data_IF_883779851170
#
_entry.id   IF_883779851170
#
_cell.length_a   1.000
_cell.length_b   1.000
_cell.length_c   1.000
_cell.angle_alpha   90.00
_cell.angle_beta   90.00
_cell.angle_gamma   90.00
#
_symmetry.space_group_name_H-M   'P 1'
#
loop_
_entity.id
_entity.type
_entity.pdbx_description
1 polymer ?
#
# COMPACT_ATOMS: atom_id res chain seq x y z
N UNK A 1 -23.08 49.45 -11.24
CA UNK A 1 -23.20 47.71 -11.48
C UNK A 1 -22.61 47.48 -10.34
N UNK A 2 -23.43 46.73 -9.74
CA UNK A 2 -22.82 45.45 -8.61
C UNK A 2 -22.66 44.21 -9.09
N UNK A 3 -21.48 43.51 -9.34
CA UNK A 3 -21.14 41.97 -9.42
C UNK A 3 -20.66 41.63 -8.53
N UNK A 4 -21.59 40.19 -7.91
CA UNK A 4 -21.06 39.57 -6.83
C UNK A 4 -20.74 38.31 -7.65
N UNK A 5 -20.61 37.57 -6.66
CA UNK A 5 -19.64 36.37 -6.81
C UNK A 5 -20.50 35.50 -5.89
N UNK A 6 -20.87 34.38 -6.43
CA UNK A 6 -20.79 33.01 -5.03
C UNK A 6 -20.00 31.69 -5.10
N UNK A 7 -19.09 30.54 -3.94
CA UNK A 7 -18.59 29.68 -4.71
C UNK A 7 -19.62 28.79 -3.45
N UNK A 8 -19.56 27.52 -3.47
CA UNK A 8 -20.04 26.67 -3.08
C UNK A 8 -18.95 25.80 -2.77
N UNK A 9 -17.99 25.30 -1.72
CA UNK A 9 -17.52 23.59 -1.66
C UNK A 9 -17.93 22.83 -0.34
N UNK A 10 -17.66 22.00 -0.93
CA UNK A 10 -17.84 20.34 0.29
C UNK A 10 -16.51 20.27 1.23
N UNK A 11 -16.22 20.62 2.38
CA UNK A 11 -15.57 20.47 3.15
C UNK A 11 -14.58 18.81 2.67
N UNK A 12 -15.44 18.03 2.95
CA UNK A 12 -15.01 16.30 2.66
C UNK A 12 -14.72 16.08 1.00
N UNK A 13 -14.87 16.66 0.25
CA UNK A 13 -14.54 16.43 -0.92
C UNK A 13 -13.57 17.43 -1.63
N UNK A 14 -13.57 18.54 -1.50
CA UNK A 14 -12.91 19.71 -1.87
C UNK A 14 -12.04 20.67 -1.09
N UNK A 15 -11.04 21.46 -1.24
CA UNK A 15 -10.36 22.42 -0.50
C UNK A 15 -11.61 23.41 -0.37
N UNK A 16 -11.14 24.70 -0.03
CA UNK A 16 -12.00 25.57 0.13
C UNK A 16 -11.61 26.17 -0.91
N UNK A 17 -12.36 27.27 -1.75
CA UNK A 17 -11.74 27.79 -3.34
C UNK A 17 -10.73 28.99 -2.51
N UNK A 18 -9.97 29.68 -3.30
CA UNK A 18 -9.26 30.24 -4.06
C UNK A 18 -10.13 31.41 -3.70
N UNK A 19 -9.84 32.65 -2.61
CA UNK A 19 -10.36 33.89 -2.50
C UNK A 19 -10.07 34.50 -4.37
N UNK A 20 -8.63 34.17 -4.61
CA UNK A 20 -8.89 35.55 -6.07
C UNK A 20 -9.08 34.63 -7.45
N UNK A 21 -10.29 33.67 -7.48
CA UNK A 21 -10.42 32.96 -8.68
C UNK A 21 -11.56 33.88 -9.28
N UNK A 22 -12.19 35.27 -8.30
CA UNK A 22 -12.67 36.37 -9.26
C UNK A 22 -12.11 37.10 -9.77
N UNK A 23 -11.47 37.31 -10.00
CA UNK A 23 -10.46 38.40 -9.68
C UNK A 23 -10.58 39.97 -9.23
N UNK A 24 -10.39 41.28 -9.63
CA UNK A 24 -10.59 42.33 -8.59
C UNK A 24 -12.34 42.92 -9.16
N UNK A 25 -12.71 42.68 -9.82
CA UNK A 25 -14.16 43.41 -10.35
C UNK A 25 -15.37 42.56 -9.57
N UNK A 26 -15.19 42.08 -8.79
CA UNK A 26 -16.19 41.63 -8.33
C UNK A 26 -16.63 42.21 -6.90
N UNK A 27 -17.46 42.65 -6.74
CA UNK A 27 -17.74 43.91 -5.42
C UNK A 27 -18.09 43.61 -4.10
N UNK A 28 -18.81 42.11 -4.19
CA UNK A 28 -18.90 41.23 -2.98
C UNK A 28 -19.18 39.68 -3.54
N UNK A 29 -18.44 39.24 -2.49
CA UNK A 29 -18.12 37.41 -2.45
C UNK A 29 -18.81 36.69 -1.46
N UNK A 30 -19.62 35.85 -1.73
CA UNK A 30 -20.03 35.00 -0.82
C UNK A 30 -19.78 33.48 -0.75
N UNK A 31 -19.23 33.10 0.42
CA UNK A 31 -18.81 31.91 0.19
C UNK A 31 -19.15 30.88 1.17
N UNK A 32 -19.73 29.49 0.66
CA UNK A 32 -20.48 28.34 1.35
C UNK A 32 -19.35 27.30 1.49
N UNK A 33 -19.40 26.63 3.05
CA UNK A 33 -18.65 25.69 3.23
C UNK A 33 -19.55 24.10 4.21
N UNK A 34 -19.70 23.46 2.99
CA UNK A 34 -20.49 22.59 3.84
C UNK A 34 -22.25 23.41 4.14
N UNK A 35 -22.60 24.07 4.04
CA UNK A 35 -23.69 24.72 4.70
C UNK A 35 -24.64 25.75 3.19
N UNK A 36 -25.32 26.33 3.34
CA UNK A 36 -26.22 27.31 2.37
C UNK A 36 -26.64 28.57 3.39
N UNK A 37 -25.80 28.85 3.84
CA UNK A 37 -26.54 30.30 4.57
C UNK A 37 -26.37 31.59 4.11
N UNK A 38 -24.80 31.13 3.62
CA UNK A 38 -24.47 32.50 1.95
C UNK A 38 -25.32 32.75 1.12
N UNK A 39 -25.64 31.43 0.50
CA UNK A 39 -26.59 31.75 -0.47
C UNK A 39 -28.07 32.55 0.35
N UNK A 40 -28.28 32.12 1.10
CA UNK A 40 -29.64 32.45 1.95
C UNK A 40 -29.48 33.68 1.60
N UNK A 41 -28.45 34.35 2.68
CA UNK A 41 -28.04 35.62 2.76
C UNK A 41 -27.69 36.57 1.49
N UNK A 42 -27.11 35.89 0.52
CA UNK A 42 -27.13 36.41 -0.86
C UNK A 42 -28.45 37.03 -1.77
N UNK A 43 -29.13 35.39 -1.65
CA UNK A 43 -30.72 36.17 -2.07
C UNK A 43 -31.45 37.07 -1.30
N UNK A 44 -31.43 37.21 -0.08
CA UNK A 44 -31.90 38.34 0.70
C UNK A 44 -31.39 39.42 -0.13
N UNK A 45 -30.26 39.71 -0.09
CA UNK A 45 -29.47 41.09 -0.58
C UNK A 45 -29.18 41.25 -1.72
N UNK A 46 -30.35 40.45 -2.92
CA UNK A 46 -30.23 40.71 -3.89
C UNK A 46 -31.27 41.53 -3.96
N UNK A 47 -32.68 41.14 -2.62
CA UNK A 47 -33.50 42.04 -2.74
C UNK A 47 -33.92 42.90 -2.45
N UNK A 48 -33.13 43.53 -2.27
CA UNK A 48 -32.80 44.66 -1.22
C UNK A 48 -31.73 45.96 -2.02
N UNK A 49 -30.51 45.28 -2.69
CA UNK A 49 -29.70 45.82 -3.42
C UNK A 49 -29.85 45.33 -5.09
N UNK A 50 -29.34 46.36 -5.81
CA UNK A 50 -30.03 45.84 -7.41
C UNK A 50 -28.26 45.67 -7.81
N UNK A 51 -28.28 44.28 -8.22
CA UNK A 51 -27.24 43.42 -8.35
C UNK A 51 -27.33 43.31 -9.73
N UNK A 52 -26.40 43.22 -10.88
CA UNK A 52 -26.55 43.06 -12.20
C UNK A 52 -26.09 41.73 -12.44
N UNK A 53 -24.79 41.00 -12.05
CA UNK A 53 -24.50 40.28 -12.70
C UNK A 53 -24.17 39.38 -11.41
N UNK A 54 -24.40 37.70 -11.36
CA UNK A 54 -23.99 37.03 -10.06
C UNK A 54 -22.98 35.75 -11.34
N UNK A 55 -22.00 35.90 -10.94
CA UNK A 55 -20.60 35.26 -10.89
C UNK A 55 -20.84 33.56 -10.17
N UNK A 56 -20.87 32.24 -10.78
CA UNK A 56 -20.93 31.21 -10.35
C UNK A 56 -19.65 30.31 -10.75
N UNK A 57 -19.07 29.67 -10.36
CA UNK A 57 -18.29 28.66 -11.05
C UNK A 57 -19.32 27.42 -11.88
N UNK A 58 -20.13 27.07 -10.93
CA UNK A 58 -21.03 25.68 -11.69
C UNK A 58 -22.49 25.74 -11.15
N UNK A 59 -23.50 25.38 -12.16
CA UNK A 59 -25.17 25.51 -11.61
C UNK A 59 -24.97 24.80 -10.35
N UNK A 60 -24.07 23.57 -10.11
CA UNK A 60 -24.80 22.55 -8.43
C UNK A 60 -24.30 23.33 -7.08
N UNK A 61 -23.83 24.68 -7.43
CA UNK A 61 -23.39 25.34 -6.25
C UNK A 61 -24.39 26.21 -5.73
N UNK A 62 -25.47 26.46 -6.59
CA UNK A 62 -26.56 27.01 -6.79
C UNK A 62 -28.08 26.19 -5.63
N UNK A 63 -27.52 24.63 -5.55
CA UNK A 63 -28.33 23.81 -4.77
C UNK A 63 -27.96 22.39 -4.54
N UNK A 64 -28.70 21.10 -3.86
CA UNK A 64 -28.09 20.43 -3.36
C UNK A 64 -28.85 19.51 -4.54
N UNK A 65 -30.07 19.55 -4.82
CA UNK A 65 -30.76 18.86 -5.77
C UNK A 65 -31.49 19.88 -6.81
N UNK A 66 -31.29 19.49 -7.92
CA UNK A 66 -32.36 19.79 -9.39
C UNK A 66 -32.92 20.76 -9.08
N UNK A 67 -34.13 20.24 -8.32
CA UNK A 67 -35.74 21.43 -7.75
C UNK A 67 -34.97 22.68 -7.50
N UNK A 68 -33.99 22.38 -6.85
CA UNK A 68 -33.39 23.97 -5.47
C UNK A 68 -32.60 24.67 -6.77
N UNK A 69 -32.02 23.89 -7.52
CA UNK A 69 -30.67 24.85 -8.33
C UNK A 69 -31.76 25.68 -9.48
N UNK A 70 -33.19 25.29 -9.94
CA UNK A 70 -33.92 25.73 -10.73
C UNK A 70 -34.89 26.45 -10.18
N UNK A 71 -35.57 26.19 -8.66
CA UNK A 71 -36.09 27.34 -8.25
C UNK A 71 -35.01 28.86 -7.66
N UNK A 72 -33.67 28.72 -7.29
CA UNK A 72 -33.20 29.76 -7.49
C UNK A 72 -32.88 30.30 -8.67
N UNK A 73 -32.59 29.43 -9.65
CA UNK A 73 -32.32 30.40 -10.99
C UNK A 73 -33.55 31.08 -11.44
N UNK A 74 -34.75 30.51 -11.29
CA UNK A 74 -35.99 31.49 -10.90
C UNK A 74 -36.33 32.35 -10.72
N UNK A 75 -36.02 32.36 -9.14
CA UNK A 75 -35.46 33.53 -8.43
C UNK A 75 -34.63 34.83 -9.19
N UNK A 76 -33.89 34.37 -9.27
CA UNK A 76 -32.62 35.17 -9.50
C UNK A 76 -33.04 36.10 -11.67
N UNK A 77 -33.36 34.78 -12.01
CA UNK A 77 -34.26 35.13 -13.27
C UNK A 77 -35.39 36.79 -13.31
N UNK A 78 -36.11 36.37 -12.20
CA UNK A 78 -37.29 37.27 -11.50
C UNK A 78 -36.67 38.59 -11.13
N UNK A 79 -35.69 38.67 -10.31
CA UNK A 79 -35.06 39.68 -10.02
C UNK A 79 -34.43 40.53 -10.82
N UNK A 80 -33.67 40.23 -12.58
CA UNK A 80 -33.11 40.71 -13.52
C UNK A 80 -31.72 40.77 -13.66
N UNK A 81 -31.75 39.27 -12.44
CA UNK A 81 -29.68 39.38 -12.54
C UNK A 81 -29.19 37.96 -13.20
N UNK A 82 -28.63 38.66 -14.04
CA UNK A 82 -27.78 37.66 -15.07
C UNK A 82 -26.52 36.90 -14.47
N UNK A 83 -26.70 35.78 -14.68
CA UNK A 83 -25.93 34.81 -14.02
C UNK A 83 -24.92 34.21 -15.06
N UNK A 84 -23.61 34.33 -14.33
CA UNK A 84 -22.68 34.39 -15.46
C UNK A 84 -21.86 32.56 -14.45
N UNK A 85 -22.01 31.57 -15.77
CA UNK A 85 -20.93 30.41 -15.60
C UNK A 85 -19.89 30.56 -15.95
N UNK A 86 -18.79 30.28 -14.97
CA UNK A 86 -17.12 30.43 -15.53
C UNK A 86 -16.75 29.05 -15.90
N UNK A 87 -17.54 27.65 -15.85
CA UNK A 87 -16.97 26.70 -16.64
C UNK A 87 -17.66 26.49 -17.63
N UNK A 88 -16.55 26.27 -19.08
CA UNK A 88 -16.78 26.32 -20.11
C UNK A 88 -17.78 25.04 -20.66
N UNK A 89 -17.50 24.19 -20.14
CA UNK A 89 -18.32 22.58 -20.42
C UNK A 89 -20.31 22.97 -20.04
N UNK A 90 -20.13 23.80 -18.82
CA UNK A 90 -21.78 24.55 -18.49
C UNK A 90 -22.15 25.61 -19.47
N UNK A 91 -21.38 25.87 -19.71
CA UNK A 91 -21.78 27.07 -20.90
C UNK A 91 -22.05 26.84 -22.38
N UNK A 92 -21.08 25.54 -22.30
CA UNK A 92 -21.91 24.91 -24.07
C UNK A 92 -22.95 24.88 -24.24
N UNK A 93 -23.45 23.47 -22.80
CA UNK A 93 -24.25 23.11 -22.69
C UNK A 93 -25.90 23.97 -22.52
N UNK A 94 -25.63 25.10 -22.41
CA UNK A 94 -26.80 26.17 -21.49
C UNK A 94 -27.88 25.96 -23.19
N UNK A 95 -27.80 25.88 -24.14
CA UNK A 95 -28.75 26.08 -25.36
C UNK A 95 -29.07 25.10 -25.39
N UNK A 96 -29.15 23.62 -24.30
CA UNK A 96 -29.95 22.14 -24.93
C UNK A 96 -30.27 21.97 -23.28
N UNK A 97 -31.34 22.71 -22.68
CA UNK A 97 -31.34 22.43 -21.62
C UNK A 97 -31.71 21.15 -20.97
N UNK A 98 -32.21 19.51 -21.82
CA UNK A 98 -32.09 18.63 -21.34
C UNK A 98 -30.41 17.85 -21.06
N UNK A 99 -29.95 17.91 -21.82
CA UNK A 99 -28.45 17.74 -21.65
C UNK A 99 -28.09 18.36 -19.91
N UNK A 100 -28.61 19.61 -20.11
CA UNK A 100 -27.96 19.68 -18.99
C UNK A 100 -28.29 19.79 -17.95
N UNK A 101 -29.95 19.34 -17.36
CA UNK A 101 -30.52 19.10 -16.57
C UNK A 101 -30.33 17.17 -16.30
N UNK A 102 -29.65 16.20 -17.27
CA UNK A 102 -29.28 15.05 -17.10
C UNK A 102 -27.83 15.27 -16.29
N UNK A 103 -26.98 16.42 -16.73
CA UNK A 103 -25.69 16.49 -16.07
C UNK A 103 -25.83 16.87 -14.52
N UNK A 104 -25.87 17.72 -14.95
CA UNK A 104 -26.84 18.45 -12.92
C UNK A 104 -27.32 17.10 -12.44
N UNK A 105 -28.26 16.03 -13.00
CA UNK A 105 -28.56 15.02 -11.97
C UNK A 105 -27.82 14.06 -11.49
N UNK A 106 -26.72 13.44 -12.89
CA UNK A 106 -25.19 12.93 -12.90
C UNK A 106 -24.11 13.58 -11.70
N UNK A 107 -24.17 14.52 -11.67
CA UNK A 107 -23.52 15.21 -10.99
C UNK A 107 -23.52 15.17 -9.21
N UNK A 108 -24.81 15.53 -9.17
CA UNK A 108 -25.75 15.48 -7.92
C UNK A 108 -25.45 13.51 -7.36
N UNK A 109 -25.83 13.14 -8.32
CA UNK A 109 -25.47 11.67 -7.66
C UNK A 109 -24.00 11.51 -7.62
N UNK A 110 -23.40 11.68 -8.30
CA UNK A 110 -21.70 11.73 -8.21
C UNK A 110 -21.21 12.42 -6.76
N UNK A 111 -21.50 13.50 -6.67
CA UNK A 111 -21.17 14.16 -5.87
C UNK A 111 -21.94 13.37 -4.14
N UNK A 112 -23.23 13.08 -4.43
CA UNK A 112 -23.55 12.17 -3.26
C UNK A 112 -23.05 10.94 -2.60
N UNK A 113 -22.71 10.22 -3.72
CA UNK A 113 -22.07 9.01 -3.46
C UNK A 113 -20.50 9.18 -2.61
N UNK A 114 -19.99 9.73 -3.58
CA UNK A 114 -18.53 10.87 -2.77
C UNK A 114 -18.62 11.07 -1.49
N UNK A 115 -19.85 11.88 -1.37
CA UNK A 115 -20.14 12.18 0.04
C UNK A 115 -19.96 10.98 1.25
N UNK A 116 -20.85 10.31 0.88
CA UNK A 116 -20.84 9.17 1.37
C UNK A 116 -19.63 8.60 1.47
N UNK A 117 -19.35 8.47 0.77
CA UNK A 117 -18.19 7.52 0.59
C UNK A 117 -16.69 8.40 1.46
N UNK A 118 -16.66 9.60 1.69
CA UNK A 118 -15.72 10.22 2.48
C UNK A 118 -16.45 10.19 4.11
N UNK A 119 -17.53 10.08 4.37
CA UNK A 119 -18.28 10.19 5.88
C UNK A 119 -17.65 8.29 6.26
N UNK A 120 -18.22 7.53 5.24
CA UNK A 120 -17.58 5.87 5.72
C UNK A 120 -16.03 5.63 6.04
N UNK A 121 -15.50 6.70 5.11
CA UNK A 121 -13.74 6.70 5.36
C UNK A 121 -13.75 6.96 6.77
N UNK A 122 -14.07 8.17 6.59
CA UNK A 122 -13.73 9.10 8.01
C UNK A 122 -14.19 8.10 9.54
N UNK A 123 -15.51 7.61 9.40
CA UNK A 123 -15.93 6.28 10.22
C UNK A 123 -14.85 5.14 10.41
N UNK A 124 -13.93 5.01 9.45
CA UNK A 124 -13.08 3.97 9.19
C UNK A 124 -14.28 2.85 8.71
N UNK A 125 -15.19 2.77 7.87
CA UNK A 125 -15.80 1.78 7.81
C UNK A 125 -15.54 0.62 6.46
N UNK A 126 -15.60 -0.54 6.70
CA UNK A 126 -14.69 -1.69 5.28
C UNK A 126 -15.82 -0.62 3.89
N UNK A 127 -14.98 -0.47 3.23
CA UNK A 127 -15.57 -0.13 1.70
C UNK A 127 -16.32 -0.92 0.96
N UNK A 128 -17.57 -0.43 0.39
CA UNK A 128 -18.80 -1.46 -0.51
C UNK A 128 -18.12 -2.39 -1.13
N UNK A 129 -18.64 -3.51 -1.06
CA UNK A 129 -18.49 -4.79 -2.38
C UNK A 129 -18.23 -5.72 -0.73
N UNK A 130 -17.43 -6.45 -1.55
CA UNK A 130 -17.73 -8.11 -0.70
C UNK A 130 -16.30 -8.20 0.05
N UNK A 131 -16.39 -8.77 1.22
CA UNK A 131 -15.06 -8.46 2.51
C UNK A 131 -14.12 -9.66 1.66
N UNK A 132 -12.74 -9.44 1.88
CA UNK A 132 -11.59 -9.95 1.26
C UNK A 132 -11.61 -11.52 1.25
N UNK A 133 -11.09 -12.77 1.00
CA UNK A 133 -11.50 -14.00 1.41
C UNK A 133 -10.93 -13.96 2.94
N UNK A 134 -11.32 -14.93 3.58
CA UNK A 134 -10.58 -15.25 5.10
C UNK A 134 -11.79 -14.47 6.00
N UNK A 135 -12.10 -13.17 5.50
CA UNK A 135 -13.17 -12.22 6.00
C UNK A 135 -14.64 -12.68 5.93
N UNK A 136 -15.52 -11.81 6.87
CA UNK A 136 -16.80 -11.50 6.42
C UNK A 136 -17.05 -10.13 6.59
N UNK A 137 -18.12 -9.52 6.00
CA UNK A 137 -18.33 -8.32 6.46
C UNK A 137 -19.48 -7.71 7.56
N UNK A 138 -18.95 -7.32 8.84
CA UNK A 138 -19.54 -6.68 9.99
C UNK A 138 -20.20 -5.76 9.45
N UNK A 139 -20.75 -4.82 10.47
CA UNK A 139 -21.61 -3.84 10.33
C UNK A 139 -20.54 -2.68 10.26
N UNK A 140 -19.71 -2.64 11.59
CA UNK A 140 -19.08 -1.55 11.53
C UNK A 140 -17.30 -1.93 10.89
N UNK A 141 -16.95 -3.02 10.59
CA UNK A 141 -15.60 -3.64 10.72
C UNK A 141 -15.71 -5.18 9.73
N UNK A 142 -14.88 -5.61 9.33
CA UNK A 142 -14.24 -7.02 9.11
C UNK A 142 -14.33 -7.60 10.32
N UNK A 143 -15.12 -9.09 10.15
CA UNK A 143 -14.97 -9.78 10.94
C UNK A 143 -14.00 -11.52 10.62
N UNK A 144 -13.49 -11.81 11.18
CA UNK A 144 -12.61 -13.37 11.02
C UNK A 144 -13.24 -14.11 10.03
N UNK A 145 -13.51 -14.98 8.68
CA UNK A 145 -14.17 -15.76 8.99
C UNK A 145 -13.76 -17.43 8.95
N UNK A 146 -13.83 -18.04 10.15
CA UNK A 146 -13.33 -18.85 11.10
C UNK A 146 -13.36 -20.20 9.88
N UNK A 147 -13.84 -20.31 8.34
CA UNK A 147 -13.72 -21.41 8.19
C UNK A 147 -12.96 -21.10 6.71
N UNK A 148 -12.55 -20.14 6.27
CA UNK A 148 -11.67 -19.46 5.13
C UNK A 148 -10.63 -18.84 5.63
N UNK A 149 -10.06 -18.51 6.73
CA UNK A 149 -9.38 -17.72 7.72
C UNK A 149 -8.25 -18.38 7.42
N UNK A 150 -8.17 -20.06 8.00
CA UNK A 150 -6.78 -20.55 8.17
C UNK A 150 -6.18 -20.96 6.80
N UNK A 151 -7.23 -21.38 5.71
CA UNK A 151 -6.81 -21.35 4.21
C UNK A 151 -6.22 -19.89 3.95
N UNK A 152 -5.94 -18.86 4.20
CA UNK A 152 -5.28 -17.34 3.69
C UNK A 152 -4.33 -17.67 5.14
N UNK A 153 -4.32 -17.73 6.09
CA UNK A 153 -3.27 -18.05 7.07
C UNK A 153 -2.12 -19.17 6.83
N UNK A 154 -2.22 -20.35 5.89
CA UNK A 154 -1.16 -21.37 5.40
C UNK A 154 -0.73 -20.57 4.36
N UNK A 155 -1.43 -19.80 3.46
CA UNK A 155 -1.18 -19.60 2.05
C UNK A 155 0.00 -18.36 1.98
N UNK A 156 -0.22 -17.71 3.62
CA UNK A 156 1.06 -16.86 3.97
C UNK A 156 2.59 -17.22 4.17
N UNK A 157 2.23 -18.63 5.13
CA UNK A 157 3.14 -19.07 5.69
C UNK A 157 3.86 -20.00 4.96
N UNK A 158 2.83 -20.42 4.05
CA UNK A 158 3.37 -20.84 2.63
C UNK A 158 4.52 -20.14 2.42
N UNK A 159 4.46 -18.95 1.93
CA UNK A 159 5.17 -18.01 0.80
C UNK A 159 5.92 -17.69 1.53
N UNK A 160 5.79 -17.34 3.40
CA UNK A 160 7.51 -16.59 3.70
C UNK A 160 8.02 -17.95 3.94
N UNK A 161 7.88 -18.84 4.19
CA UNK A 161 9.08 -20.14 4.33
C UNK A 161 9.70 -20.40 2.62
N UNK A 162 8.59 -20.79 1.63
CA UNK A 162 9.20 -21.18 0.24
C UNK A 162 9.32 -19.71 -0.66
N UNK A 163 8.88 -18.75 -0.57
CA UNK A 163 9.08 -17.14 -1.18
C UNK A 163 8.71 -17.56 -2.47
N UNK A 164 7.65 -18.51 -2.84
CA UNK A 164 7.14 -18.58 -3.96
C UNK A 164 5.97 -18.89 -4.11
N UNK A 165 5.37 -17.88 -4.96
CA UNK A 165 3.82 -17.19 -5.39
C UNK A 165 3.76 -18.54 -5.66
N UNK A 166 3.70 -18.98 -6.67
CA UNK A 166 2.95 -19.97 -7.85
C UNK A 166 2.98 -21.42 -7.11
N UNK A 167 4.31 -21.42 -5.92
CA UNK A 167 4.02 -22.71 -5.33
C UNK A 167 2.93 -22.27 -3.96
N UNK A 168 2.67 -21.17 -3.54
CA UNK A 168 1.65 -21.07 -2.48
C UNK A 168 0.52 -21.27 -3.14
N UNK A 169 0.18 -20.79 -4.42
CA UNK A 169 -1.23 -21.07 -4.75
C UNK A 169 -1.41 -22.43 -5.07
N UNK A 170 -0.44 -23.17 -5.73
CA UNK A 170 -0.54 -24.34 -5.97
C UNK A 170 -0.88 -25.09 -5.04
N UNK A 171 0.09 -24.94 -3.73
CA UNK A 171 -0.11 -25.31 -2.16
C UNK A 171 -1.82 -25.07 -1.67
N UNK A 172 -2.15 -23.72 -1.70
CA UNK A 172 -3.55 -23.43 -1.32
C UNK A 172 -4.50 -24.59 -2.24
N UNK A 173 -4.26 -24.80 -3.71
CA UNK A 173 -5.39 -25.71 -4.44
C UNK A 173 -5.44 -27.38 -3.67
N UNK A 174 -3.77 -27.59 -3.42
CA UNK A 174 -4.08 -28.84 -2.90
C UNK A 174 -4.55 -28.94 -1.60
N UNK A 175 -4.16 -28.36 -0.92
CA UNK A 175 -4.60 -28.40 0.49
C UNK A 175 -6.20 -28.02 1.16
N UNK A 176 -6.56 -26.95 0.30
CA UNK A 176 -8.07 -26.56 0.61
C UNK A 176 -9.37 -26.60 -0.88
N UNK A 177 -8.18 -27.51 -1.45
CA UNK A 177 -9.09 -27.12 -3.24
C UNK A 177 -9.76 -25.99 -3.18
N UNK A 178 -8.87 -24.80 -2.58
CA UNK A 178 -9.32 -23.32 -3.35
C UNK A 178 -8.33 -22.92 -4.53
N UNK A 179 -8.79 -22.99 -5.08
CA UNK A 179 -7.83 -22.16 -6.65
C UNK A 179 -8.21 -20.90 -6.97
N UNK A 180 -6.75 -20.02 -6.88
CA UNK A 180 -6.91 -18.86 -7.30
C UNK A 180 -5.64 -18.71 -8.42
N UNK A 181 -6.12 -17.51 -9.47
CA UNK A 181 -5.14 -17.18 -10.42
C UNK A 181 -3.38 -16.66 -9.21
N UNK A 182 -2.62 -16.68 -9.95
CA UNK A 182 -1.23 -16.00 -9.38
C UNK A 182 -1.55 -14.48 -9.13
N UNK A 183 -1.95 -14.09 -9.95
CA UNK A 183 -2.75 -12.38 -9.47
C UNK A 183 -3.14 -11.99 -8.38
N UNK A 184 -4.36 -13.00 -8.57
CA UNK A 184 -5.17 -13.31 -6.92
C UNK A 184 -4.04 -13.36 -5.77
N UNK A 185 -3.74 -14.65 -6.10
CA UNK A 185 -2.59 -14.67 -4.91
C UNK A 185 -1.53 -13.61 -4.77
N UNK A 186 -1.09 -12.54 -5.28
CA UNK A 186 -0.08 -11.46 -5.28
C UNK A 186 -1.28 -10.29 -4.61
N UNK A 187 -2.47 -10.13 -5.07
CA UNK A 187 -3.29 -9.33 -4.61
C UNK A 187 -2.97 -9.94 -2.71
N UNK A 188 -3.68 -10.79 -2.03
CA UNK A 188 -3.69 -11.18 -1.06
C UNK A 188 -2.69 -11.17 -0.21
N UNK A 189 -1.26 -11.30 -0.68
CA UNK A 189 -0.19 -11.01 -0.17
C UNK A 189 0.66 -9.48 -0.06
N UNK A 190 -0.40 -8.42 -0.59
CA UNK A 190 -0.06 -6.82 -0.96
C UNK A 190 -1.46 -5.74 -0.20
N UNK A 191 -2.63 -6.98 -0.08
CA UNK A 191 -3.57 -6.40 0.33
C UNK A 191 -3.19 -6.08 2.48
N UNK A 192 -3.97 -4.49 2.65
CA UNK A 192 -3.45 -4.21 4.03
C UNK A 192 -4.54 -5.14 4.80
N UNK A 193 -5.47 -5.54 4.40
CA UNK A 193 -6.74 -6.15 5.26
C UNK A 193 -5.77 -7.06 5.89
N UNK A 194 -5.36 -7.95 4.96
CA UNK A 194 -5.15 -8.75 6.26
C UNK A 194 -4.08 -8.81 6.90
N UNK A 195 -3.28 -7.86 7.39
CA UNK A 195 -2.66 -7.38 8.48
C UNK A 195 -3.56 -6.05 9.45
N UNK A 196 -4.62 -6.26 8.82
CA UNK A 196 -5.50 -5.25 10.01
C UNK A 196 -5.98 -3.90 9.52
N UNK A 197 -5.53 -3.14 8.26
CA UNK A 197 -5.49 -2.29 8.05
C UNK A 197 -7.20 -2.16 6.45
N UNK A 198 -7.29 -1.04 6.75
CA UNK A 198 -8.65 -0.67 5.11
C UNK A 198 -7.47 0.08 4.48
N UNK A 199 -7.39 0.07 3.40
CA UNK A 199 -6.98 1.00 2.07
C UNK A 199 -8.63 1.47 1.48
N UNK A 200 -8.70 2.62 0.97
CA UNK A 200 -9.45 2.74 -0.20
C UNK A 200 -9.00 3.68 -1.58
N UNK A 201 -9.74 3.61 -1.83
CA UNK A 201 -9.39 4.23 -3.67
C UNK A 201 -8.51 5.26 -3.73
N UNK A 202 -8.52 5.75 -2.77
CA UNK A 202 -7.44 7.35 -2.96
C UNK A 202 -6.40 6.83 -2.33
N UNK A 203 -6.04 5.45 -2.32
CA UNK A 203 -4.50 4.64 -1.56
C UNK A 203 -4.58 5.23 0.13
N UNK A 204 -5.20 6.17 0.62
CA UNK A 204 -4.95 6.23 1.86
C UNK A 204 -5.40 4.30 2.58
N UNK A 205 -4.30 4.48 3.72
CA UNK A 205 -4.52 3.16 4.59
C UNK A 205 -4.57 3.83 5.97
N UNK A 206 -5.96 3.36 6.50
CA UNK A 206 -6.55 3.62 7.77
C UNK A 206 -5.78 2.28 8.83
N UNK A 207 -5.24 2.41 9.65
CA UNK A 207 -4.68 0.98 10.53
C UNK A 207 -5.66 0.61 11.71
N UNK A 208 -5.78 -0.19 11.93
CA UNK A 208 -6.23 -0.89 13.61
C UNK A 208 -7.60 -1.11 13.38
N UNK A 209 -8.08 -1.07 12.20
CA UNK A 209 -9.43 -1.12 11.75
C UNK A 209 -10.44 -2.38 12.16
N UNK A 210 -9.55 -3.80 11.99
CA UNK A 210 -10.18 -4.68 12.27
C UNK A 210 -9.41 -5.78 12.83
N UNK A 211 -9.47 -7.39 13.24
CA UNK A 211 -8.28 -8.17 13.38
C UNK A 211 -7.84 -8.56 12.59
N UNK A 212 -6.35 -8.59 12.52
CA UNK A 212 -5.38 -9.53 11.76
C UNK A 212 -5.75 -10.97 11.36
N UNK A 213 -5.20 -11.17 10.25
CA UNK A 213 -5.10 -12.81 10.07
C UNK A 213 -3.61 -12.58 10.12
N UNK A 214 -2.65 -12.04 9.45
CA UNK A 214 -1.39 -12.14 9.87
C UNK A 214 -0.55 -11.20 10.44
N UNK A 215 0.87 -11.03 11.16
CA UNK A 215 0.67 -10.13 11.88
C UNK A 215 1.75 -9.05 11.51
N UNK A 216 2.21 -7.65 11.41
CA UNK A 216 2.82 -6.51 10.96
C UNK A 216 3.80 -6.81 10.86
N UNK A 217 4.48 -7.89 11.51
CA UNK A 217 6.07 -8.30 11.27
C UNK A 217 6.03 -9.55 10.03
N UNK A 218 5.05 -10.03 9.45
CA UNK A 218 4.64 -11.52 8.78
C UNK A 218 4.75 -10.51 7.94
N UNK A 219 3.75 -9.81 7.79
CA UNK A 219 3.70 -8.43 6.63
C UNK A 219 4.77 -7.87 5.69
N UNK A 220 5.73 -7.21 6.43
CA UNK A 220 7.15 -6.59 6.34
C UNK A 220 7.41 -7.55 6.02
N UNK A 221 7.91 -8.78 6.44
CA UNK A 221 8.69 -10.08 5.61
C UNK A 221 8.19 -10.35 4.30
N UNK A 222 6.93 -10.37 4.06
CA UNK A 222 6.51 -11.02 2.71
C UNK A 222 6.47 -9.53 2.07
N UNK A 223 6.75 -8.16 2.44
CA UNK A 223 6.81 -6.87 1.85
C UNK A 223 8.58 -7.15 1.28
N UNK A 224 9.22 -7.73 1.63
CA UNK A 224 10.52 -7.27 1.87
C UNK A 224 11.17 -8.50 0.69
N UNK A 225 10.42 -10.04 0.91
CA UNK A 225 10.21 -10.95 -0.20
C UNK A 225 9.59 -10.51 -1.31
N UNK A 226 8.84 -10.04 -1.84
CA UNK A 226 8.15 -9.65 -2.99
C UNK A 226 8.57 -8.58 -3.67
N UNK A 227 9.73 -7.57 -3.03
CA UNK A 227 10.30 -7.05 -3.50
C UNK A 227 11.96 -7.42 -4.18
N UNK A 228 11.96 -7.95 -3.02
CA UNK A 228 13.44 -9.05 -3.80
C UNK A 228 13.59 -9.68 -4.82
N UNK A 229 11.79 -10.74 -4.82
CA UNK A 229 11.55 -11.59 -5.96
C UNK A 229 11.66 -10.90 -7.37
N UNK A 230 11.51 -9.53 -7.51
CA UNK A 230 11.70 -8.85 -8.54
C UNK A 230 12.76 -8.87 -9.75
N UNK A 231 13.65 -8.62 -8.64
CA UNK A 231 15.47 -8.62 -9.08
C UNK A 231 15.82 -9.88 -9.59
N UNK A 232 15.20 -11.28 -9.18
CA UNK A 232 15.45 -12.17 -9.77
C UNK A 232 15.43 -12.57 -10.80
N UNK A 233 16.11 -14.05 -11.24
CA UNK A 233 16.14 -14.25 -12.74
C UNK A 233 14.54 -15.52 -12.60
N UNK A 234 14.03 -15.20 -13.73
CA UNK A 234 13.28 -16.18 -14.10
C UNK A 234 13.57 -17.80 -13.81
N UNK A 235 12.06 -18.17 -12.78
CA UNK A 235 12.03 -19.50 -12.42
C UNK A 235 13.15 -19.56 -11.08
N UNK A 236 13.71 -18.58 -10.26
CA UNK A 236 14.64 -18.81 -9.29
C UNK A 236 13.89 -18.75 -7.92
N UNK A 237 12.59 -18.03 -7.73
CA UNK A 237 12.02 -18.05 -6.98
C UNK A 237 11.50 -19.38 -6.27
N UNK A 238 10.93 -19.59 -6.83
CA UNK A 238 10.25 -21.33 -6.67
C UNK A 238 11.39 -22.58 -7.22
N UNK A 239 12.06 -21.81 -7.72
CA UNK A 239 13.63 -23.36 -7.17
C UNK A 239 14.10 -23.72 -5.97
N UNK A 240 14.07 -24.88 -6.40
CA UNK A 240 13.99 -26.19 -4.80
C UNK A 240 15.67 -25.93 -4.28
N UNK A 241 16.25 -25.00 -4.68
CA UNK A 241 17.65 -25.55 -4.06
C UNK A 241 18.34 -23.95 -3.23
N UNK A 242 18.80 -23.55 -2.49
CA UNK A 242 19.20 -22.89 -1.70
C UNK A 242 20.28 -21.50 -2.36
N UNK A 243 20.86 -22.20 -3.14
CA UNK A 243 21.48 -20.78 -4.17
C UNK A 243 21.10 -20.36 -5.20
N UNK A 244 19.98 -20.85 -5.67
CA UNK A 244 19.24 -20.86 -6.55
C UNK A 244 18.72 -19.13 -7.16
N UNK A 245 19.50 -18.59 -7.80
CA UNK A 245 19.14 -16.95 -8.30
C UNK A 245 20.11 -15.96 -7.47
N UNK A 246 21.24 -17.03 -6.54
CA UNK A 246 21.77 -16.01 -6.00
C UNK A 246 22.92 -15.89 -6.80
N UNK A 247 23.81 -16.94 -7.13
CA UNK A 247 24.94 -17.15 -7.70
C UNK A 247 25.23 -16.77 -9.58
N UNK A 248 26.40 -16.04 -8.85
CA UNK A 248 26.77 -15.15 -10.18
C UNK A 248 28.58 -15.38 -10.92
N UNK A 249 28.50 -15.41 -12.30
CA UNK A 249 29.80 -15.70 -12.70
C UNK A 249 30.38 -14.95 -12.73
N UNK A 250 31.68 -14.69 -11.89
CA UNK A 250 32.61 -13.41 -12.05
C UNK A 250 33.33 -12.68 -13.38
N UNK A 251 33.20 -13.95 -14.07
CA UNK A 251 34.19 -13.93 -15.59
C UNK A 251 33.34 -13.25 -16.25
N UNK A 252 31.89 -13.53 -16.66
CA UNK A 252 31.50 -13.55 -18.13
C UNK A 252 30.06 -12.53 -17.21
N UNK A 253 29.94 -12.48 -15.70
CA UNK A 253 28.81 -11.93 -15.19
C UNK A 253 27.41 -12.71 -15.75
N UNK A 254 27.04 -13.32 -15.89
CA UNK A 254 25.83 -14.17 -16.33
C UNK A 254 25.34 -14.82 -14.55
N UNK A 255 24.21 -14.90 -14.53
CA UNK A 255 23.31 -15.20 -13.81
C UNK A 255 23.63 -17.08 -13.58
N UNK A 256 23.84 -17.94 -12.24
CA UNK A 256 24.08 -19.12 -12.49
C UNK A 256 22.88 -19.87 -12.11
N UNK A 257 22.33 -20.82 -12.86
CA UNK A 257 21.44 -22.06 -12.63
C UNK A 257 21.73 -22.99 -11.88
N UNK A 258 20.99 -23.47 -11.18
CA UNK A 258 21.20 -24.96 -10.70
C UNK A 258 20.95 -26.41 -11.44
N UNK A 259 21.88 -27.02 -12.26
CA UNK A 259 21.45 -27.85 -13.10
C UNK A 259 21.74 -29.71 -12.66
N UNK A 260 20.52 -30.14 -13.24
CA UNK A 260 20.57 -31.51 -12.81
C UNK A 260 21.33 -32.55 -13.47
N UNK A 261 21.93 -33.21 -13.15
CA UNK A 261 22.60 -34.41 -14.01
C UNK A 261 22.92 -35.45 -13.49
N UNK A 262 22.05 -36.88 -13.91
CA UNK A 262 22.35 -37.89 -13.78
C UNK A 262 22.77 -38.76 -14.69
N UNK A 263 23.73 -39.81 -13.78
CA UNK A 263 24.70 -40.99 -14.56
C UNK A 263 24.01 -41.87 -15.04
N UNK A 264 23.93 -42.27 -16.03
CA UNK A 264 23.66 -43.37 -16.69
C UNK A 264 23.74 -44.44 -15.95
N UNK A 265 22.52 -45.61 -15.75
CA UNK A 265 22.66 -46.34 -14.53
C UNK A 265 22.96 -46.13 -13.50
N UNK A 266 22.97 -44.76 -12.62
CA UNK A 266 22.86 -44.68 -11.25
C UNK A 266 21.99 -43.33 -10.16
N UNK A 267 21.71 -44.19 -9.21
CA UNK A 267 20.52 -43.26 -8.66
C UNK A 267 21.32 -42.12 -8.09
N UNK A 268 22.59 -42.24 -8.26
CA UNK A 268 23.20 -40.56 -7.73
C UNK A 268 23.38 -39.35 -9.00
N UNK A 269 22.40 -38.50 -8.22
CA UNK A 269 22.13 -37.18 -8.66
C UNK A 269 23.39 -36.26 -8.19
N UNK A 270 23.96 -35.46 -9.21
CA UNK A 270 24.95 -34.75 -9.46
C UNK A 270 24.22 -33.07 -9.46
N UNK A 271 24.70 -32.23 -8.80
CA UNK A 271 23.93 -30.86 -9.05
C UNK A 271 25.20 -29.98 -9.50
N UNK A 272 25.05 -28.83 -10.55
CA UNK A 272 26.37 -27.93 -10.85
C UNK A 272 25.17 -26.65 -10.86
N UNK A 273 26.28 -25.87 -10.65
CA UNK A 273 26.15 -24.19 -10.83
C UNK A 273 26.56 -23.90 -12.55
N UNK A 274 25.79 -23.83 -12.75
CA UNK A 274 25.93 -23.28 -14.69
C UNK A 274 25.57 -21.90 -15.08
N UNK A 275 26.23 -20.90 -15.70
CA UNK A 275 25.91 -19.66 -16.25
C UNK A 275 25.04 -19.87 -17.12
N UNK A 276 23.92 -19.20 -16.92
CA UNK A 276 22.71 -19.18 -18.15
C UNK A 276 23.42 -18.71 -19.45
N UNK A 277 24.08 -17.93 -19.46
CA UNK A 277 24.09 -16.94 -20.95
C UNK A 277 25.15 -16.67 -21.13
N UNK A 278 26.30 -17.48 -20.75
CA UNK A 278 27.88 -17.59 -21.03
C UNK A 278 28.25 -16.91 -22.57
N UNK A 279 28.79 -16.11 -22.75
CA UNK A 279 29.43 -15.36 -23.63
C UNK A 279 30.79 -15.49 -23.81
N UNK A 280 31.59 -16.00 -23.08
CA UNK A 280 32.89 -16.13 -23.07
C UNK A 280 33.27 -17.29 -23.47
N UNK A 281 34.25 -17.27 -24.33
CA UNK A 281 34.80 -18.46 -24.89
C UNK A 281 36.46 -18.51 -24.69
N UNK A 282 36.95 -20.14 -23.83
CA UNK A 282 35.67 -21.02 -23.92
C UNK A 282 34.56 -20.27 -23.27
N UNK A 283 33.56 -21.32 -22.94
CA UNK A 283 31.98 -21.39 -21.94
C UNK A 283 33.09 -21.41 -20.59
N UNK A 284 32.39 -20.81 -19.69
CA UNK A 284 32.52 -21.29 -18.17
C UNK A 284 32.13 -22.41 -18.05
N UNK A 285 32.88 -22.90 -17.52
CA UNK A 285 32.80 -24.65 -17.07
C UNK A 285 31.31 -24.97 -15.79
N UNK A 286 30.55 -25.81 -15.40
CA UNK A 286 29.54 -26.06 -14.41
C UNK A 286 30.92 -26.03 -13.30
N UNK A 287 30.59 -25.77 -11.77
CA UNK A 287 31.02 -26.03 -10.74
C UNK A 287 30.08 -26.66 -9.56
N UNK A 288 30.32 -27.86 -9.05
CA UNK A 288 29.41 -28.75 -7.99
C UNK A 288 29.00 -27.73 -6.83
N UNK A 289 27.69 -27.78 -7.06
CA UNK A 289 26.74 -26.89 -6.08
C UNK A 289 26.97 -27.53 -4.76
N UNK A 290 27.21 -28.87 -4.40
CA UNK A 290 27.89 -28.41 -2.87
C UNK A 290 29.08 -28.30 -2.35
N UNK A 291 30.07 -28.07 -3.13
CA UNK A 291 30.94 -27.35 -3.18
C UNK A 291 31.22 -26.02 -3.06
N UNK A 292 30.31 -25.09 -3.75
CA UNK A 292 29.79 -24.02 -3.46
C UNK A 292 29.05 -23.54 -2.61
N UNK A 293 27.75 -24.48 -1.97
CA UNK A 293 27.38 -24.15 -1.13
C UNK A 293 27.85 -24.38 0.00
N UNK A 294 28.90 -25.40 0.19
CA UNK A 294 29.72 -25.43 1.48
C UNK A 294 30.87 -23.78 1.80
N UNK A 295 31.41 -23.77 0.84
CA UNK A 295 32.22 -22.80 0.82
C UNK A 295 31.17 -21.34 0.74
N UNK A 296 30.50 -20.95 0.39
CA UNK A 296 28.91 -19.92 1.01
C UNK A 296 28.39 -19.86 2.63
N UNK A 297 28.77 -21.36 3.29
CA UNK A 297 28.56 -21.45 4.43
C UNK A 297 29.60 -21.29 5.16
N UNK A 298 30.95 -21.37 5.18
CA UNK A 298 31.86 -21.18 5.65
C UNK A 298 32.37 -19.46 5.57
N UNK A 299 31.73 -18.93 3.94
CA UNK A 299 32.26 -17.19 3.97
C UNK A 299 31.00 -16.87 4.87
N UNK A 300 29.63 -17.09 5.06
CA UNK A 300 28.99 -16.26 5.80
C UNK A 300 28.97 -16.38 7.50
N UNK A 301 28.99 -17.62 7.72
CA UNK A 301 29.70 -17.59 9.09
C UNK A 301 30.81 -16.54 9.24
N UNK A 302 31.74 -16.48 8.67
CA UNK A 302 32.99 -15.19 8.63
C UNK A 302 32.57 -14.14 8.52
N UNK A 303 32.58 -14.13 7.43
CA UNK A 303 32.12 -12.59 7.08
C UNK A 303 30.87 -11.78 7.56
N UNK A 304 30.19 -12.75 7.80
CA UNK A 304 28.58 -12.09 8.44
C UNK A 304 28.86 -11.15 9.67
N UNK A 305 29.34 -11.68 10.42
CA UNK A 305 29.22 -10.86 11.63
C UNK A 305 30.95 -9.52 11.51
N UNK A 306 31.66 -9.70 10.55
CA UNK A 306 32.41 -8.51 10.09
C UNK A 306 31.66 -7.04 9.69
N UNK A 307 31.09 -7.80 8.62
CA UNK A 307 30.10 -7.02 7.91
C UNK A 307 28.76 -6.05 8.79
N UNK A 308 27.92 -6.87 9.15
CA UNK A 308 27.48 -6.44 10.69
C UNK A 308 27.69 -5.55 11.78
N UNK A 309 29.34 -5.75 12.35
CA UNK A 309 30.04 -5.11 13.25
C UNK A 309 30.32 -3.64 12.23
N UNK A 310 30.51 -3.37 11.50
CA UNK A 310 31.42 -2.66 10.60
C UNK A 310 30.11 -1.41 10.33
N UNK A 311 28.54 -1.66 10.05
CA UNK A 311 28.06 -1.16 9.93
C UNK A 311 27.47 0.38 10.99
N UNK A 312 28.55 1.24 10.41
CA UNK A 312 27.68 2.51 10.95
C UNK A 312 26.30 2.88 10.85
N UNK A 313 25.50 2.14 11.11
CA UNK A 313 24.01 2.51 11.05
C UNK A 313 24.17 3.84 12.13
N UNK A 314 23.22 4.78 12.23
CA UNK A 314 22.92 5.49 12.60
C UNK A 314 22.20 4.47 13.69
N UNK A 315 21.82 4.80 15.24
CA UNK A 315 21.34 3.92 16.07
C UNK A 315 19.83 3.84 15.64
N UNK A 316 19.79 2.70 14.60
CA UNK A 316 18.21 1.89 14.50
C UNK A 316 16.86 1.90 15.89
N UNK A 317 17.71 1.40 16.96
CA UNK A 317 17.25 1.67 17.58
C UNK A 317 17.02 2.19 18.60
N UNK A 318 17.58 3.74 18.45
CA UNK A 318 16.37 4.44 18.92
C UNK A 318 15.58 5.24 17.86
N UNK A 319 16.03 5.55 16.96
CA UNK A 319 14.94 5.36 15.68
C UNK A 319 13.63 4.85 15.97
N UNK A 320 13.66 3.52 16.16
CA UNK A 320 12.83 2.50 16.17
C UNK A 320 11.77 2.59 17.14
N UNK A 321 12.49 2.67 18.05
CA UNK A 321 12.06 2.68 19.66
C UNK A 321 10.92 4.46 19.84
N UNK A 322 11.91 5.23 19.21
CA UNK A 322 11.24 6.85 18.55
C UNK A 322 9.61 6.31 17.87
N UNK A 323 10.45 5.81 17.27
CA UNK A 323 8.90 5.50 16.07
C UNK A 323 7.53 4.69 16.63
N UNK A 324 7.99 3.95 17.58
CA UNK A 324 7.22 2.81 18.44
C UNK A 324 6.98 3.46 19.69
N UNK A 325 7.35 4.55 19.98
CA UNK A 325 6.53 5.18 20.97
C UNK A 325 5.75 6.43 20.58
N UNK A 326 6.06 6.74 19.47
CA UNK A 326 5.13 7.51 19.09
C UNK A 326 3.88 7.19 18.19
N UNK A 327 3.74 5.70 17.64
CA UNK A 327 2.74 5.01 17.60
C UNK A 327 1.92 5.09 19.27
N UNK A 328 2.70 4.54 20.15
CA UNK A 328 2.14 4.13 21.46
C UNK A 328 1.09 5.26 21.48
N UNK A 329 1.84 6.92 21.60
CA UNK A 329 1.12 7.57 22.42
C UNK A 329 0.03 7.83 21.41
N UNK A 330 -0.10 8.01 19.72
CA UNK A 330 -0.88 8.07 19.03
C UNK A 330 -2.47 7.25 19.80
N UNK A 331 -1.91 6.22 19.53
CA UNK A 331 -2.58 4.91 20.38
C UNK A 331 -3.71 5.16 21.06
N UNK A 332 -2.75 5.88 22.67
CA UNK A 332 -3.50 6.54 23.76
C UNK A 332 -4.70 7.03 23.66
N UNK A 333 -4.15 7.98 22.58
CA UNK A 333 -5.29 9.32 22.42
C UNK A 333 -6.26 8.65 22.00
N UNK A 334 -6.32 7.55 20.56
CA UNK A 334 -7.48 7.20 20.56
C UNK A 334 -8.66 6.36 21.10
N UNK A 335 -7.43 5.57 22.36
CA UNK A 335 -8.37 4.98 23.55
C UNK A 335 -9.19 5.97 24.28
N UNK A 336 -8.82 7.34 24.59
CA UNK A 336 -9.39 8.04 25.38
C UNK A 336 -10.57 9.12 24.47
N UNK A 337 -10.45 9.02 23.33
CA UNK A 337 -11.65 9.98 22.28
C UNK A 337 -12.98 9.09 22.68
N UNK A 338 -13.32 8.00 22.90
CA UNK A 338 -14.57 7.55 23.33
C UNK A 338 -14.72 8.36 25.00
N UNK A 339 -14.13 8.63 25.75
CA UNK A 339 -14.18 9.16 26.99
C UNK A 339 -14.71 10.49 27.02
N UNK A 340 -13.91 10.94 25.85
CA UNK A 340 -14.12 12.93 25.55
C UNK A 340 -15.35 13.19 24.97
N UNK A 341 -16.00 11.82 24.33
CA UNK A 341 -17.28 11.89 23.64
C UNK A 341 -18.27 11.93 24.69
N UNK A 342 -18.35 10.97 25.61
CA UNK A 342 -19.24 10.15 26.48
C UNK A 342 -19.31 12.08 27.64
N UNK A 343 -18.54 12.37 28.18
CA UNK A 343 -17.77 13.23 28.70
C UNK A 343 -18.77 15.18 28.02
N UNK A 344 -18.81 14.97 26.68
CA UNK A 344 -19.61 15.95 26.42
C UNK A 344 -18.20 17.13 25.53
N UNK A 345 -17.08 16.39 25.84
CA UNK A 345 -15.92 17.83 25.76
C UNK A 345 -15.88 17.89 24.31
N UNK A 346 -15.97 16.59 23.41
CA UNK A 346 -15.84 16.54 21.82
C UNK A 346 -17.35 16.21 21.50
N UNK A 347 -17.35 16.65 20.29
CA UNK A 347 -18.64 16.33 19.70
C UNK A 347 -18.52 14.96 18.95
N UNK A 348 -19.06 13.77 18.41
CA UNK A 348 -19.25 13.01 17.51
C UNK A 348 -18.33 12.78 16.01
N UNK A 349 -18.60 14.28 15.26
CA UNK A 349 -18.32 14.37 14.13
C UNK A 349 -16.66 15.03 14.12
N UNK A 350 -16.11 15.54 15.20
CA UNK A 350 -14.39 16.21 15.17
C UNK A 350 -14.00 14.97 16.09
N UNK A 351 -14.67 14.22 16.76
CA UNK A 351 -14.42 13.37 17.22
C UNK A 351 -13.54 11.84 15.96
N UNK A 352 -14.94 11.44 14.88
CA UNK A 352 -14.80 10.81 14.12
C UNK A 352 -13.36 11.40 13.19
N UNK A 353 -13.21 12.36 12.59
CA UNK A 353 -11.87 13.17 11.91
C UNK A 353 -10.72 13.30 12.91
N UNK A 354 -10.43 13.39 14.06
CA UNK A 354 -9.52 13.29 14.70
C UNK A 354 -8.54 11.63 14.66
N UNK A 355 -9.64 10.95 15.28
CA UNK A 355 -9.66 9.57 14.72
C UNK A 355 -8.83 9.09 13.69
N UNK A 356 -10.28 9.47 12.57
CA UNK A 356 -9.32 9.03 11.14
C UNK A 356 -8.12 9.30 11.08
N UNK A 357 -7.46 11.05 11.24
CA UNK A 357 -5.70 11.38 11.17
C UNK A 357 -4.92 11.00 11.65
N UNK A 358 -5.43 10.75 13.05
CA UNK A 358 -4.49 9.74 14.26
C UNK A 358 -4.36 8.54 13.10
N UNK A 359 -4.90 7.14 12.94
CA UNK A 359 -5.30 6.28 12.39
C UNK A 359 -4.23 6.03 11.39
N UNK A 360 -4.41 7.79 10.12
CA UNK A 360 -3.76 7.78 8.98
C UNK A 360 -2.11 7.72 9.47
N UNK A 361 -2.01 9.00 9.98
CA UNK A 361 -0.50 9.02 11.05
C UNK A 361 0.21 7.87 11.63
N UNK A 362 -0.80 7.19 12.14
CA UNK A 362 -0.41 5.46 12.44
C UNK A 362 0.22 4.40 11.21
N UNK A 363 -0.84 4.72 10.77
CA UNK A 363 -0.38 3.83 9.37
C UNK A 363 1.09 4.33 8.35
N UNK A 364 1.36 5.13 8.35
CA UNK A 364 2.59 6.15 8.34
C UNK A 364 3.54 5.75 8.93
N UNK A 365 3.47 5.77 10.02
CA UNK A 365 4.86 5.33 10.62
C UNK A 365 4.97 3.91 11.20
N UNK A 366 3.76 2.77 11.04
CA UNK A 366 3.94 1.75 10.66
C UNK A 366 4.48 1.12 9.56
N UNK A 367 4.01 1.55 8.69
CA UNK A 367 4.71 1.72 7.08
C UNK A 367 5.85 1.90 6.83
N UNK A 368 6.83 3.42 7.73
CA UNK A 368 8.11 3.27 7.55
C UNK A 368 8.75 2.25 8.09
N UNK A 369 8.03 1.98 9.58
CA UNK A 369 8.76 0.60 10.86
C UNK A 369 9.07 -0.49 9.78
N UNK A 370 7.86 -0.88 9.02
CA UNK A 370 8.26 -2.16 8.68
C UNK A 370 9.42 -1.72 6.79
N UNK A 371 9.43 -1.04 6.28
CA UNK A 371 10.85 -0.46 5.65
C UNK A 371 11.72 -0.86 6.25
N UNK A 372 12.06 -0.76 7.56
CA UNK A 372 13.65 -0.71 8.06
C UNK A 372 14.07 -2.30 8.47
N UNK A 373 15.41 -2.40 8.51
CA UNK A 373 16.08 -4.09 8.72
C UNK A 373 15.61 -4.17 9.79
N UNK A 374 15.07 -5.38 10.53
CA UNK A 374 15.09 -6.12 11.70
C UNK A 374 16.26 -5.68 12.46
N UNK A 375 15.48 -5.68 13.63
CA UNK A 375 15.63 -5.01 15.05
C UNK A 375 17.39 -6.32 15.31
N UNK A 376 17.04 -7.22 15.23
CA UNK A 376 17.75 -8.40 16.04
C UNK A 376 18.81 -8.49 14.47
N UNK A 377 19.74 -8.04 13.53
CA UNK A 377 20.58 -8.43 12.97
C UNK A 377 21.89 -8.64 13.62
N UNK A 378 22.44 -7.98 14.34
CA UNK A 378 23.62 -9.00 15.22
C UNK A 378 23.16 -9.70 15.90
N UNK A 379 22.46 -10.08 16.97
CA UNK A 379 22.02 -11.26 17.51
C UNK A 379 21.80 -12.31 16.50
N UNK A 380 20.98 -12.48 15.11
CA UNK A 380 20.81 -12.97 14.41
C UNK A 380 22.04 -13.43 13.79
N UNK A 381 22.81 -12.40 13.09
CA UNK A 381 24.18 -12.36 12.73
C UNK A 381 25.15 -13.96 13.54
N UNK A 382 25.22 -13.35 15.01
CA UNK A 382 25.39 -14.33 16.08
C UNK A 382 25.38 -15.80 15.63
N UNK A 383 24.45 -15.67 15.79
CA UNK A 383 23.27 -17.65 15.87
C UNK A 383 23.64 -18.53 14.45
N UNK A 384 23.57 -16.96 13.60
CA UNK A 384 23.64 -17.85 11.76
C UNK A 384 25.21 -17.92 11.42
N UNK A 385 26.07 -17.09 12.64
CA UNK A 385 27.88 -17.00 12.35
C UNK A 385 27.96 -19.06 12.82
N UNK A 386 27.17 -19.76 13.40
CA UNK A 386 27.51 -21.19 13.69
C UNK A 386 27.28 -22.04 12.28
N UNK A 387 28.58 -22.61 11.92
CA UNK A 387 28.40 -23.79 10.96
C UNK A 387 27.26 -24.68 11.11
N UNK A 388 26.75 -25.51 12.28
CA UNK A 388 26.07 -25.95 12.93
C UNK A 388 24.57 -25.86 12.54
N UNK A 389 24.03 -24.80 12.34
CA UNK A 389 22.96 -23.58 12.28
C UNK A 389 22.76 -24.12 10.78
N UNK A 390 23.46 -23.89 9.68
CA UNK A 390 23.28 -24.05 8.94
C UNK A 390 23.69 -25.25 7.95
N UNK A 391 24.01 -26.27 8.51
CA UNK A 391 23.67 -27.58 8.40
C UNK A 391 22.57 -28.63 8.64
N UNK A 392 22.24 -27.99 10.00
CA UNK A 392 20.68 -28.54 10.26
C UNK A 392 19.00 -27.75 9.45
N UNK A 393 19.74 -27.03 8.65
CA UNK A 393 18.51 -26.22 7.92
C UNK A 393 18.43 -27.07 6.42
N UNK A 394 16.90 -27.81 6.40
CA UNK A 394 16.39 -27.92 5.14
C UNK A 394 17.08 -26.72 3.81
N UNK A 395 17.36 -27.20 2.22
CA UNK A 395 17.29 -26.35 1.68
C UNK A 395 16.07 -25.11 1.54
N UNK A 396 15.42 -25.68 1.81
CA UNK A 396 13.90 -24.17 1.75
C UNK A 396 14.04 -23.20 2.55
N UNK A 397 14.69 -23.76 4.02
CA UNK A 397 15.32 -23.22 4.91
C UNK A 397 16.56 -22.28 5.33
N UNK A 398 17.45 -23.33 4.70
CA UNK A 398 19.18 -22.58 3.84
C UNK A 398 18.00 -20.97 2.85
N UNK A 399 17.77 -21.10 2.05
CA UNK A 399 17.28 -20.62 0.68
C UNK A 399 17.03 -19.19 1.71
N UNK A 400 15.65 -19.45 3.01
CA UNK A 400 15.30 -17.89 3.52
C UNK A 400 16.27 -17.49 3.79
N UNK A 401 16.80 -18.00 4.85
CA UNK A 401 17.70 -17.20 5.45
C UNK A 401 19.42 -16.50 4.45
N UNK A 402 19.26 -17.13 3.71
CA UNK A 402 20.72 -16.73 2.66
C UNK A 402 19.91 -15.59 1.82
N UNK A 403 18.80 -15.56 1.75
CA UNK A 403 18.15 -14.51 1.06
C UNK A 403 17.87 -13.28 2.10
N UNK A 404 17.58 -13.68 3.16
CA UNK A 404 17.68 -12.48 3.98
C UNK A 404 19.27 -11.61 4.42
N UNK A 405 20.42 -12.37 4.09
CA UNK A 405 21.62 -11.85 4.17
C UNK A 405 22.12 -10.63 2.80
N UNK A 406 22.47 -12.34 2.12
CA UNK A 406 22.28 -11.79 0.75
C UNK A 406 22.00 -11.74 -0.45
N UNK A 407 23.02 -10.74 -0.64
CA UNK A 407 22.18 -9.85 -2.26
C UNK A 407 22.43 -10.54 -3.48
N UNK A 408 24.06 -10.82 -3.52
CA UNK A 408 24.13 -11.77 -4.80
C UNK A 408 25.95 -12.14 -3.78
N UNK A 409 26.08 -13.90 -4.50
CA UNK A 409 27.35 -14.22 -4.61
C UNK A 409 27.91 -14.40 -6.07
N UNK A 410 29.00 -13.55 -5.76
CA UNK A 410 30.14 -13.47 -7.24
C UNK A 410 31.38 -14.90 -6.98
N UNK A 411 31.35 -16.12 -7.96
CA UNK A 411 32.06 -17.13 -7.78
C UNK A 411 33.13 -16.54 -8.86
N UNK A 412 34.34 -16.84 -8.65
CA UNK A 412 35.53 -15.85 -9.08
C UNK A 412 36.29 -17.57 -9.09
N UNK A 413 36.53 -17.86 -10.67
CA UNK A 413 37.66 -18.84 -10.34
C UNK A 413 39.34 -18.21 -10.87
N UNK A 414 40.13 -19.26 -9.90
CA UNK A 414 41.68 -18.75 -10.25
C UNK A 414 42.11 -20.12 -10.48
N UNK A 415 43.26 -20.77 -11.05
CA UNK A 415 43.53 -22.07 -10.91
C UNK A 415 43.18 -23.22 -10.81
N UNK A 416 42.39 -23.27 -10.84
CA UNK A 416 41.04 -24.69 -10.44
C UNK A 416 40.43 -24.86 -9.23
N UNK A 417 40.94 -23.35 -8.46
CA UNK A 417 40.12 -23.03 -7.27
C UNK A 417 39.00 -22.04 -7.53
N UNK A 418 37.54 -22.61 -6.56
CA UNK A 418 36.93 -22.01 -6.85
C UNK A 418 37.11 -20.90 -5.24
N UNK A 419 36.98 -19.78 -5.54
CA UNK A 419 37.00 -18.40 -5.02
C UNK A 419 35.41 -17.59 -4.75
N UNK A 420 34.93 -17.09 -3.21
CA UNK A 420 33.68 -16.75 -3.38
C UNK A 420 33.82 -15.46 -2.94
N UNK A 421 32.66 -14.12 -3.58
CA UNK A 421 32.46 -13.31 -2.83
C UNK A 421 31.72 -13.05 -2.46
N UNK A 422 30.88 -12.44 -1.17
CA UNK A 422 29.39 -12.65 -0.76
C UNK A 422 29.23 -11.17 -1.23
N UNK A 423 27.78 -10.98 -1.16
CA UNK A 423 28.07 -9.04 -1.35
C UNK A 423 26.10 -9.09 -0.55
N UNK A 424 26.88 -8.95 0.68
CA UNK A 424 25.44 -8.76 1.64
C UNK A 424 24.21 -6.98 1.13
N UNK A 425 23.42 -7.52 1.32
CA UNK A 425 21.97 -6.77 1.06
C UNK A 425 22.20 -5.37 2.17
N UNK A 426 22.79 -5.27 3.17
CA UNK A 426 23.63 -3.87 3.73
C UNK A 426 24.97 -3.44 3.60
#
# INVERSE_FOLDING_TARGET
MKIIAYSYSEPLLEPAPAAEIWGQEVDRTYQDLGGRQQLQQLLKDCQTEPVKYLLIQRFEELGDTVQQVCAHLEQLENLGIQLIVTDEKQTENRANLLKLLAELQRSQHSRSLRKGHARNRIKSLPPPGKAPYGYRRGKDKYTIDKTASPAVKDFFEHFLIYGSLRGSVRHLAKKYNKKISVSTGRRWLTNPAYRGDLQYQNGQVISNTHVPIISREEAAQIDRLLRRNRGLAPRSASAPRSLAGLAICAECKSPMTVAKVTAYRKEKEYLYLRPINCLSQPKCRGISYEEVLQLTIARICRDLPDAVAGLQMPDLNVIKAGMAAAIQSKQQILEQLPALIASGILDTETADLRSYKIRTEVAELQSKLAQMPPVNLREIAQTVSLPQFWLDLSESERRFYFREFIDRIEIVRKNSQVNLQIIFIF
#
